data_IF_303669427794
#
_entry.id   IF_303669427794
#
_cell.length_a   1.000
_cell.length_b   1.000
_cell.length_c   1.000
_cell.angle_alpha   90.00
_cell.angle_beta   90.00
_cell.angle_gamma   90.00
#
_symmetry.space_group_name_H-M   'P 1'
#
loop_
_entity.id
_entity.type
_entity.pdbx_description
1 polymer ?
#
# COMPACT_ATOMS: atom_id res chain seq x y z
N UNK A 1 -12.49 13.22 -2.34
CA UNK A 1 -13.19 13.28 -4.06
C UNK A 1 -14.30 13.41 -4.33
N UNK A 2 -14.24 14.66 -5.30
CA UNK A 2 -15.59 15.80 -5.66
C UNK A 2 -17.07 14.71 -5.82
N UNK A 3 -17.95 14.70 -5.52
CA UNK A 3 -18.91 13.98 -4.92
C UNK A 3 -20.14 14.16 -7.23
N UNK A 4 -19.10 14.90 -7.45
CA UNK A 4 -19.06 15.05 -9.10
C UNK A 4 -18.14 13.46 -9.89
N UNK A 5 -17.05 13.73 -9.56
CA UNK A 5 -16.22 12.98 -10.06
C UNK A 5 -16.53 11.08 -9.36
N UNK A 6 -16.96 10.84 -8.51
CA UNK A 6 -17.60 9.46 -7.99
C UNK A 6 -18.69 9.58 -8.97
N UNK A 7 -19.72 10.15 -9.16
CA UNK A 7 -20.71 10.11 -9.79
C UNK A 7 -20.82 9.87 -11.63
N UNK A 8 -19.42 10.47 -11.96
CA UNK A 8 -19.46 10.07 -13.49
C UNK A 8 -18.88 8.49 -13.61
N UNK A 9 -18.10 8.17 -12.54
CA UNK A 9 -17.67 6.77 -12.38
C UNK A 9 -18.69 5.95 -12.05
N UNK A 10 -19.42 6.30 -11.20
CA UNK A 10 -20.74 5.31 -11.08
C UNK A 10 -21.63 5.13 -12.72
N UNK A 11 -21.94 6.62 -12.89
CA UNK A 11 -22.36 6.05 -14.60
C UNK A 11 -21.71 5.20 -15.36
N UNK A 12 -20.41 5.73 -15.31
CA UNK A 12 -19.50 4.71 -16.38
C UNK A 12 -19.72 3.55 -16.27
N UNK A 13 -19.68 2.92 -14.71
CA UNK A 13 -19.58 1.26 -14.51
C UNK A 13 -20.82 0.72 -14.84
N UNK A 14 -22.32 1.21 -14.70
CA UNK A 14 -23.42 1.10 -15.14
C UNK A 14 -23.48 1.36 -16.95
N UNK A 15 -22.46 1.32 -17.16
CA UNK A 15 -22.74 1.51 -18.92
C UNK A 15 -23.59 2.99 -19.46
N UNK A 16 -23.63 3.76 -18.68
CA UNK A 16 -24.56 4.98 -18.94
C UNK A 16 -23.72 6.08 -19.66
N UNK A 17 -23.14 6.03 -20.67
CA UNK A 17 -22.46 7.05 -21.43
C UNK A 17 -22.86 8.19 -21.46
N UNK A 18 -23.40 8.61 -21.90
CA UNK A 18 -24.00 9.77 -22.62
C UNK A 18 -24.60 10.63 -21.06
N UNK A 19 -25.17 10.62 -20.37
CA UNK A 19 -24.81 10.92 -19.00
C UNK A 19 -24.00 10.83 -18.22
N UNK A 20 -22.91 10.29 -18.62
CA UNK A 20 -21.26 10.50 -17.97
C UNK A 20 -20.93 11.54 -18.30
N UNK A 21 -20.87 11.84 -20.01
CA UNK A 21 -20.46 12.38 -20.85
C UNK A 21 -21.18 13.90 -21.11
N UNK A 22 -22.58 14.42 -20.33
CA UNK A 22 -23.21 15.87 -20.22
C UNK A 22 -22.30 16.02 -18.68
N UNK A 23 -21.86 15.26 -17.91
CA UNK A 23 -20.87 15.64 -16.57
C UNK A 23 -19.84 16.29 -16.74
N UNK A 24 -19.00 15.48 -17.96
CA UNK A 24 -17.65 15.68 -18.11
C UNK A 24 -17.33 17.10 -18.52
N UNK A 25 -18.63 17.42 -19.88
CA UNK A 25 -18.41 18.87 -20.70
C UNK A 25 -18.04 19.98 -19.82
N UNK A 26 -18.88 20.08 -18.29
CA UNK A 26 -18.62 21.48 -17.73
C UNK A 26 -17.08 21.41 -16.98
N UNK A 27 -16.35 19.93 -16.97
CA UNK A 27 -15.11 19.49 -16.28
C UNK A 27 -13.96 19.92 -17.31
N UNK A 28 -14.18 19.46 -18.14
CA UNK A 28 -13.35 19.30 -19.71
C UNK A 28 -12.92 21.02 -19.74
N UNK A 29 -14.47 21.61 -19.80
CA UNK A 29 -14.32 23.21 -20.19
C UNK A 29 -13.88 24.39 -19.17
N UNK A 30 -13.35 23.33 -18.06
CA UNK A 30 -13.09 23.99 -17.20
C UNK A 30 -11.27 23.95 -16.63
N UNK A 31 -10.72 23.42 -17.78
CA UNK A 31 -9.20 23.06 -17.73
C UNK A 31 -8.94 23.66 -19.16
N UNK A 32 -7.35 23.91 -19.22
CA UNK A 32 -6.92 24.70 -19.76
C UNK A 32 -6.25 24.06 -21.13
N UNK A 33 -6.64 22.28 -20.74
CA UNK A 33 -5.46 21.44 -22.27
C UNK A 33 -6.80 21.66 -23.20
N UNK A 34 -6.49 21.75 -24.45
CA UNK A 34 -7.34 21.63 -25.62
C UNK A 34 -7.78 20.11 -26.13
N UNK A 35 -6.48 19.69 -26.08
CA UNK A 35 -6.82 17.88 -26.18
C UNK A 35 -7.20 17.15 -25.22
N UNK A 36 -7.85 17.68 -24.31
CA UNK A 36 -9.33 17.05 -23.19
C UNK A 36 -10.41 17.17 -24.09
N UNK A 37 -10.49 18.49 -24.37
CA UNK A 37 -12.17 19.07 -25.22
C UNK A 37 -12.19 18.00 -26.57
N UNK A 38 -10.86 17.99 -27.36
CA UNK A 38 -10.65 17.22 -28.81
C UNK A 38 -11.40 15.80 -28.51
N UNK A 39 -10.75 15.02 -27.24
CA UNK A 39 -10.90 14.16 -26.61
C UNK A 39 -12.30 13.97 -26.62
N UNK A 40 -12.84 14.37 -26.11
CA UNK A 40 -14.83 14.98 -25.61
C UNK A 40 -15.36 14.99 -27.01
N UNK A 41 -15.07 15.69 -27.74
CA UNK A 41 -15.81 15.47 -28.79
C UNK A 41 -15.37 14.68 -29.68
N UNK A 42 -14.38 13.62 -29.84
CA UNK A 42 -14.30 12.61 -30.54
C UNK A 42 -15.11 11.36 -30.14
N UNK A 43 -15.25 11.27 -28.31
CA UNK A 43 -16.07 10.28 -27.70
C UNK A 43 -17.48 10.61 -28.41
N UNK A 44 -17.69 11.92 -27.85
CA UNK A 44 -19.33 12.41 -28.21
C UNK A 44 -19.69 11.91 -29.87
N UNK A 45 -19.09 12.14 -30.91
CA UNK A 45 -18.78 11.87 -32.29
C UNK A 45 -19.30 10.90 -32.50
N UNK A 46 -18.22 9.64 -31.62
CA UNK A 46 -18.27 8.26 -32.02
C UNK A 46 -19.87 7.85 -31.81
N UNK A 47 -19.71 7.89 -30.25
CA UNK A 47 -21.09 7.80 -29.23
C UNK A 47 -22.09 7.95 -30.43
N UNK A 48 -22.73 9.55 -30.80
CA UNK A 48 -23.43 9.71 -31.92
C UNK A 48 -23.86 8.95 -33.25
N UNK A 49 -22.45 8.70 -33.84
CA UNK A 49 -22.20 7.55 -35.03
C UNK A 49 -23.33 6.05 -34.75
N UNK A 50 -22.75 5.29 -33.59
CA UNK A 50 -23.33 4.58 -32.84
C UNK A 50 -24.49 4.27 -32.66
N UNK A 51 -25.12 5.01 -32.37
CA UNK A 51 -26.81 5.27 -31.79
C UNK A 51 -27.04 5.96 -33.07
N UNK A 52 -26.69 6.34 -34.15
CA UNK A 52 -27.80 6.80 -35.17
C UNK A 52 -27.50 5.32 -36.31
N UNK A 53 -26.63 4.84 -36.47
CA UNK A 53 -26.30 3.29 -36.82
C UNK A 53 -27.53 2.38 -36.74
N UNK A 54 -27.62 2.22 -35.75
CA UNK A 54 -28.35 1.33 -34.31
C UNK A 54 -29.94 1.87 -34.76
N UNK A 55 -30.08 2.99 -34.61
CA UNK A 55 -31.38 3.55 -34.97
C UNK A 55 -31.67 3.40 -36.27
N UNK A 56 -31.03 3.40 -37.04
CA UNK A 56 -31.07 3.39 -38.40
C UNK A 56 -31.60 1.42 -38.77
N UNK A 57 -31.26 0.52 -38.38
CA UNK A 57 -31.67 -0.47 -38.19
C UNK A 57 -30.53 -1.40 -38.51
N UNK A 58 -29.22 -1.10 -38.39
CA UNK A 58 -28.30 -1.43 -38.65
C UNK A 58 -27.39 -2.55 -37.28
N UNK A 59 -27.37 -3.70 -37.23
CA UNK A 59 -27.06 -5.09 -36.27
C UNK A 59 -25.52 -4.80 -36.86
N UNK A 60 -24.57 -4.56 -35.37
CA UNK A 60 -23.05 -4.24 -35.40
C UNK A 60 -22.69 -5.09 -34.60
N UNK A 61 -22.19 -6.27 -35.10
CA UNK A 61 -21.81 -7.59 -33.90
C UNK A 61 -20.71 -6.58 -32.68
N UNK A 62 -19.55 -5.66 -33.28
CA UNK A 62 -18.87 -5.34 -32.43
C UNK A 62 -19.43 -4.05 -31.70
N UNK A 63 -20.60 -3.99 -31.78
CA UNK A 63 -21.35 -1.97 -30.84
C UNK A 63 -21.00 -2.69 -29.44
N UNK A 64 -20.69 -3.37 -28.80
CA UNK A 64 -20.15 -3.75 -27.44
C UNK A 64 -18.88 -3.45 -27.12
N UNK A 65 -18.01 -3.94 -28.13
CA UNK A 65 -16.65 -3.50 -27.82
C UNK A 65 -16.33 -2.04 -28.26
N UNK A 66 -17.09 -1.39 -28.96
CA UNK A 66 -17.45 -0.35 -29.73
C UNK A 66 -17.36 0.59 -28.22
N UNK A 67 -18.32 0.12 -27.52
CA UNK A 67 -19.03 0.87 -26.23
C UNK A 67 -17.86 0.74 -25.30
N UNK A 68 -17.53 0.04 -25.08
CA UNK A 68 -16.77 -0.66 -23.89
C UNK A 68 -15.02 0.27 -24.11
N UNK A 69 -14.93 0.60 -25.50
CA UNK A 69 -14.20 0.94 -25.65
C UNK A 69 -13.74 2.89 -25.25
N UNK A 70 -15.24 3.44 -25.82
CA UNK A 70 -15.65 4.90 -25.31
C UNK A 70 -15.91 5.25 -24.02
N UNK A 71 -16.36 4.22 -23.30
CA UNK A 71 -16.36 4.12 -21.87
C UNK A 71 -15.02 4.37 -21.33
N UNK A 72 -14.20 3.42 -21.87
CA UNK A 72 -12.44 3.33 -20.82
C UNK A 72 -12.08 4.44 -22.01
N UNK A 73 -12.27 5.40 -22.83
CA UNK A 73 -12.44 6.89 -23.36
C UNK A 73 -12.32 7.76 -22.11
N UNK A 74 -14.07 7.74 -21.94
CA UNK A 74 -14.12 8.45 -20.91
C UNK A 74 -13.75 8.59 -19.21
N UNK A 75 -13.30 7.52 -19.20
CA UNK A 75 -12.65 7.23 -17.76
C UNK A 75 -11.39 7.66 -17.55
N UNK A 76 -10.44 7.46 -18.77
CA UNK A 76 -9.40 8.21 -19.13
C UNK A 76 -9.58 9.85 -19.40
N UNK A 77 -10.54 10.25 -19.39
CA UNK A 77 -10.03 11.45 -19.41
C UNK A 77 -10.76 12.37 -18.48
N UNK A 78 -11.69 11.46 -17.13
CA UNK A 78 -12.20 11.84 -16.13
C UNK A 78 -10.82 11.37 -15.29
N UNK A 79 -10.06 10.73 -15.44
CA UNK A 79 -8.81 10.54 -14.33
C UNK A 79 -7.79 11.63 -14.91
N UNK A 80 -7.38 11.82 -16.12
CA UNK A 80 -7.01 12.84 -16.35
C UNK A 80 -6.84 14.15 -15.57
N UNK A 81 -8.41 14.82 -15.64
CA UNK A 81 -8.91 16.04 -15.04
C UNK A 81 -8.83 15.48 -13.15
N UNK A 82 -9.18 14.76 -13.03
CA UNK A 82 -8.92 14.62 -11.31
C UNK A 82 -7.65 14.41 -10.97
N UNK A 83 -6.50 14.15 -11.96
CA UNK A 83 -5.06 14.82 -12.07
C UNK A 83 -4.79 15.82 -11.87
N UNK A 84 -5.22 16.57 -12.88
CA UNK A 84 -4.73 18.22 -13.03
C UNK A 84 -5.59 18.75 -11.72
N UNK A 85 -6.51 18.27 -11.45
CA UNK A 85 -7.25 19.12 -10.16
C UNK A 85 -6.78 18.78 -8.80
N UNK A 86 -6.15 17.33 -8.57
CA UNK A 86 -5.44 17.03 -7.76
C UNK A 86 -4.02 17.80 -7.14
N UNK A 87 -3.33 18.00 -8.61
CA UNK A 87 -2.58 18.93 -8.72
C UNK A 87 -2.45 20.07 -7.89
N UNK A 88 -3.75 20.93 -8.20
CA UNK A 88 -3.65 21.89 -8.22
C UNK A 88 -3.95 22.02 -6.57
N UNK A 89 -4.75 21.60 -6.11
CA UNK A 89 -5.09 21.21 -4.85
C UNK A 89 -4.19 21.14 -3.14
N UNK A 90 -3.20 21.18 -4.19
CA UNK A 90 -2.39 22.06 -2.52
C UNK A 90 -1.76 19.98 -1.70
N UNK A 91 -1.71 19.49 -2.13
CA UNK A 91 -1.26 17.74 -1.36
C UNK A 91 0.11 17.34 -1.52
N UNK A 92 0.49 17.89 -3.05
CA UNK A 92 1.59 17.19 -3.58
C UNK A 92 2.56 18.67 -2.99
N UNK A 93 2.14 19.64 -2.40
CA UNK A 93 3.77 20.97 -2.53
C UNK A 93 4.82 20.54 -1.43
N UNK A 94 4.28 19.56 -0.25
CA UNK A 94 5.18 19.36 0.60
C UNK A 94 6.00 18.19 0.39
N UNK A 95 5.65 17.54 -0.46
CA UNK A 95 6.35 15.87 -0.81
C UNK A 95 7.42 16.82 -2.06
N UNK A 96 7.14 17.36 -3.03
CA UNK A 96 7.62 18.13 -3.74
C UNK A 96 9.14 19.10 -3.41
N UNK A 97 8.46 19.81 -2.34
CA UNK A 97 9.71 20.26 -1.47
C UNK A 97 10.52 19.39 -0.85
N UNK A 98 10.34 18.01 -0.48
CA UNK A 98 11.48 17.61 -0.29
C UNK A 98 12.08 16.49 -1.24
N UNK A 99 11.61 16.21 -2.44
CA UNK A 99 12.04 15.85 -3.69
C UNK A 99 12.75 16.85 -4.38
N UNK A 100 12.85 18.01 -3.68
CA UNK A 100 13.89 19.06 -4.42
C UNK A 100 15.41 19.03 -3.41
N UNK A 101 15.37 18.19 -2.30
CA UNK A 101 16.27 18.35 -0.95
C UNK A 101 17.20 17.31 -2.09
N UNK A 102 17.73 17.10 -2.62
CA UNK A 102 19.05 15.81 -2.75
C UNK A 102 19.16 15.47 -1.14
N UNK A 103 18.60 13.80 -0.92
CA UNK A 103 18.68 13.03 0.32
C UNK A 103 20.41 12.47 -0.09
N UNK A 104 20.80 12.69 1.00
CA UNK A 104 22.29 12.42 0.94
C UNK A 104 22.27 11.35 1.87
N UNK A 105 23.13 10.55 1.93
CA UNK A 105 23.46 9.34 2.96
C UNK A 105 23.25 8.10 2.55
N UNK A 106 23.32 6.85 3.48
CA UNK A 106 22.89 5.34 2.61
C UNK A 106 22.00 5.54 1.92
N UNK A 107 20.49 5.86 2.51
CA UNK A 107 19.56 6.00 1.31
C UNK A 107 19.46 6.95 0.69
N UNK A 108 19.55 7.27 0.34
CA UNK A 108 19.59 8.90 -0.47
C UNK A 108 18.84 8.68 -1.98
N UNK A 109 19.40 7.75 -2.77
CA UNK A 109 19.44 7.92 -4.15
C UNK A 109 17.34 6.75 -4.09
N UNK A 110 16.99 5.63 -2.74
CA UNK A 110 16.37 5.27 -2.68
C UNK A 110 15.20 5.68 -2.39
N UNK A 111 15.17 7.03 -1.11
CA UNK A 111 14.61 8.09 -0.92
C UNK A 111 14.19 8.89 -2.62
N UNK A 112 14.58 9.25 -3.07
CA UNK A 112 14.63 9.62 -4.58
C UNK A 112 13.83 9.43 -5.55
N UNK A 113 14.11 8.24 -5.44
CA UNK A 113 13.13 6.92 -6.42
C UNK A 113 12.33 7.04 -6.10
N UNK A 114 11.82 6.91 -4.38
CA UNK A 114 10.53 6.69 -4.03
C UNK A 114 10.02 7.47 -4.16
N UNK A 115 10.32 8.94 -4.24
CA UNK A 115 9.73 10.55 -4.77
C UNK A 115 9.07 9.97 -6.27
N UNK A 116 10.26 9.72 -7.11
CA UNK A 116 10.02 10.10 -8.77
C UNK A 116 8.61 8.94 -8.93
N UNK A 117 8.96 8.01 -8.37
CA UNK A 117 7.95 6.77 -8.74
C UNK A 117 6.11 7.57 -8.26
N UNK A 118 6.14 7.98 -6.84
CA UNK A 118 4.87 8.58 -6.32
C UNK A 118 3.99 9.63 -7.00
N UNK A 119 4.96 10.95 -7.65
CA UNK A 119 4.68 11.74 -7.94
C UNK A 119 4.49 12.02 -9.91
N UNK A 120 5.62 11.34 -10.42
CA UNK A 120 5.48 11.07 -11.66
C UNK A 120 4.19 10.37 -12.27
N UNK A 121 3.45 10.80 -13.38
CA UNK A 121 2.91 10.10 -14.04
C UNK A 121 3.03 9.73 -15.65
N UNK A 122 3.90 10.50 -16.17
CA UNK A 122 5.02 9.78 -17.17
C UNK A 122 5.13 8.63 -17.14
N UNK A 123 4.56 7.56 -17.62
CA UNK A 123 4.74 6.15 -17.16
C UNK A 123 6.34 5.88 -18.38
N UNK A 124 6.35 6.19 -19.71
CA UNK A 124 7.65 6.12 -20.22
C UNK A 124 9.07 6.43 -19.50
N UNK A 125 8.68 7.48 -18.35
CA UNK A 125 10.18 8.16 -18.00
C UNK A 125 10.00 6.95 -16.62
N UNK A 126 8.91 6.58 -15.93
CA UNK A 126 9.57 5.63 -14.94
C UNK A 126 9.44 4.51 -15.72
N UNK A 127 9.09 3.88 -16.84
CA UNK A 127 9.66 2.38 -17.45
C UNK A 127 11.04 2.84 -17.47
N UNK A 128 11.78 3.83 -18.24
CA UNK A 128 13.10 3.82 -18.55
C UNK A 128 13.52 3.81 -16.95
N UNK A 129 13.54 4.55 -15.96
CA UNK A 129 14.23 4.47 -14.63
C UNK A 129 13.96 3.09 -14.20
N UNK A 130 12.55 2.41 -14.10
CA UNK A 130 12.92 0.95 -13.81
C UNK A 130 13.42 0.03 -14.81
N UNK A 131 13.89 0.07 -15.66
CA UNK A 131 15.01 -0.63 -16.77
C UNK A 131 16.22 -0.14 -16.38
N UNK A 132 16.72 0.89 -15.71
CA UNK A 132 18.21 1.39 -15.35
C UNK A 132 18.25 0.69 -13.45
N UNK A 133 17.26 0.94 -12.68
CA UNK A 133 17.37 -0.04 -11.65
C UNK A 133 17.47 -1.41 -11.87
N UNK A 134 17.22 -2.09 -12.17
CA UNK A 134 17.09 -3.39 -12.89
C UNK A 134 18.23 -3.67 -13.60
N UNK A 135 18.92 -2.98 -14.33
CA UNK A 135 20.48 -3.27 -15.07
C UNK A 135 21.43 -2.63 -13.61
N UNK A 136 20.97 -1.92 -13.44
CA UNK A 136 22.07 -1.51 -11.96
C UNK A 136 22.17 -2.51 -10.88
N UNK A 137 20.65 -3.23 -11.03
CA UNK A 137 20.65 -4.53 -9.44
C UNK A 137 20.68 -3.66 -8.53
N UNK A 138 20.22 -2.74 -8.40
CA UNK A 138 19.89 -1.50 -7.40
C UNK A 138 18.33 -2.32 -6.38
N UNK A 139 18.51 -2.91 -5.78
CA UNK A 139 17.26 -3.57 -5.10
C UNK A 139 16.85 -3.41 -4.12
N UNK A 140 17.30 -1.81 -3.70
CA UNK A 140 17.61 -0.87 -2.27
C UNK A 140 16.12 0.47 -3.34
N UNK A 141 16.34 0.41 -4.22
CA UNK A 141 15.68 1.54 -5.23
C UNK A 141 14.36 0.82 -5.36
N UNK A 142 14.61 -0.46 -5.94
CA UNK A 142 13.37 -1.22 -6.39
C UNK A 142 12.34 -1.81 -5.62
N UNK A 143 12.80 -1.76 -4.19
CA UNK A 143 11.83 -1.98 -3.22
C UNK A 143 11.06 -0.80 -2.96
N UNK A 144 12.10 0.75 -3.21
CA UNK A 144 11.27 1.36 -2.48
C UNK A 144 10.06 2.21 -4.01
N UNK A 145 11.13 2.03 -5.24
CA UNK A 145 9.73 2.17 -6.10
C UNK A 145 8.35 1.89 -6.40
N UNK A 146 8.17 0.20 -5.98
CA UNK A 146 6.89 -0.51 -5.97
C UNK A 146 5.79 0.31 -5.38
N UNK A 147 6.03 0.08 -3.83
CA UNK A 147 5.11 0.78 -3.06
C UNK A 147 5.02 2.10 -3.56
N UNK A 148 5.51 2.75 -3.97
CA UNK A 148 5.23 4.32 -4.24
C UNK A 148 4.70 4.60 -6.09
N UNK A 149 4.95 3.47 -6.35
CA UNK A 149 4.47 3.26 -7.69
C UNK A 149 2.62 3.00 -7.50
N UNK A 150 2.64 1.98 -6.27
CA UNK A 150 1.46 0.76 -5.93
C UNK A 150 0.51 2.45 -5.16
N UNK A 151 1.02 3.42 -4.19
CA UNK A 151 0.45 4.58 -3.91
C UNK A 151 -0.07 5.63 -5.07
N UNK A 152 1.14 5.53 -6.14
CA UNK A 152 0.39 6.35 -6.98
C UNK A 152 -0.61 6.16 -7.98
N UNK A 153 -0.79 4.84 -8.23
CA UNK A 153 -2.18 4.11 -9.01
C UNK A 153 -3.07 4.27 -8.06
N UNK A 154 -2.96 4.13 -6.85
CA UNK A 154 -3.70 3.65 -5.74
C UNK A 154 -4.50 4.99 -5.50
N UNK A 155 -3.89 6.37 -5.97
CA UNK A 155 -4.46 7.58 -5.42
C UNK A 155 -5.26 8.02 -7.10
N UNK A 156 -4.59 7.97 -8.09
CA UNK A 156 -5.03 8.35 -9.59
C UNK A 156 -4.39 7.32 -10.52
N UNK A 157 -5.51 6.50 -11.05
CA UNK A 157 -5.67 5.77 -11.59
C UNK A 157 -4.96 5.91 -13.34
N UNK A 158 -3.95 5.02 -13.71
CA UNK A 158 -3.31 5.25 -14.67
C UNK A 158 -3.09 3.87 -15.71
N UNK A 159 -3.62 3.48 -16.30
CA UNK A 159 -3.11 1.97 -17.01
C UNK A 159 -2.06 2.01 -17.36
N UNK A 160 -1.43 2.39 -18.26
CA UNK A 160 0.27 2.34 -18.36
C UNK A 160 1.22 2.35 -17.03
N UNK A 161 0.68 2.72 -15.99
CA UNK A 161 1.41 2.88 -15.07
C UNK A 161 1.06 1.54 -13.81
N UNK A 162 -0.54 1.09 -13.79
CA UNK A 162 -0.56 -0.62 -13.80
C UNK A 162 -0.42 -1.44 -14.58
N UNK A 163 -0.12 -1.42 -15.80
CA UNK A 163 0.70 -2.93 -17.00
C UNK A 163 1.92 -2.59 -16.48
N UNK A 164 2.79 -1.22 -15.75
CA UNK A 164 4.19 -1.12 -15.44
C UNK A 164 4.54 -2.32 -14.03
N UNK A 165 3.50 -1.90 -13.12
CA UNK A 165 3.79 -2.85 -11.91
C UNK A 165 2.86 -3.93 -12.14
N UNK A 166 2.14 -4.73 -13.06
CA UNK A 166 2.08 -5.76 -13.06
C UNK A 166 3.44 -6.43 -14.04
N UNK A 167 3.71 -6.17 -14.87
CA UNK A 167 5.57 -6.63 -15.85
C UNK A 167 6.43 -6.25 -14.36
N UNK A 168 6.64 -5.48 -13.66
CA UNK A 168 7.77 -5.85 -12.19
C UNK A 168 6.98 -7.38 -11.75
N UNK A 169 6.10 -7.67 -11.65
CA UNK A 169 5.94 -8.83 -10.68
C UNK A 169 6.31 -10.17 -11.55
N UNK A 170 6.87 -9.88 -12.71
CA UNK A 170 7.41 -11.06 -13.21
C UNK A 170 9.32 -10.35 -12.96
N UNK A 171 9.84 -10.21 -11.92
CA UNK A 171 10.94 -9.90 -11.56
C UNK A 171 11.55 -11.54 -11.12
N UNK A 172 13.02 -11.86 -11.21
CA UNK A 172 13.29 -12.40 -11.04
C UNK A 172 13.52 -13.41 -9.33
N UNK A 173 13.85 -11.89 -8.42
CA UNK A 173 13.96 -11.98 -7.34
C UNK A 173 12.79 -11.80 -6.78
N UNK A 174 12.51 -13.26 -6.12
CA UNK A 174 10.99 -13.50 -4.88
C UNK A 174 10.41 -12.14 -4.12
N UNK A 175 11.11 -11.79 -3.46
CA UNK A 175 10.86 -10.55 -2.59
C UNK A 175 10.11 -9.22 -3.46
N UNK A 176 11.17 -8.92 -4.54
CA UNK A 176 10.72 -7.93 -5.39
C UNK A 176 9.17 -8.40 -5.98
N UNK A 177 9.18 -9.76 -6.45
CA UNK A 177 7.70 -10.08 -6.82
C UNK A 177 6.48 -9.93 -6.23
N UNK A 178 6.82 -10.46 -4.46
CA UNK A 178 6.10 -10.27 -3.68
C UNK A 178 5.45 -8.95 -3.47
N UNK A 179 6.39 -7.88 -3.68
CA UNK A 179 6.55 -6.19 -3.17
C UNK A 179 4.83 -5.87 -4.18
N UNK A 180 5.63 -6.53 -6.19
CA UNK A 180 4.54 -5.93 -6.77
C UNK A 180 3.86 -6.84 -6.44
N UNK A 181 3.25 -8.10 -6.78
CA UNK A 181 2.27 -8.42 -6.53
C UNK A 181 0.97 -8.01 -5.33
N UNK A 182 1.29 -7.61 -4.24
CA UNK A 182 1.17 -7.19 -3.10
C UNK A 182 0.01 -5.71 -3.71
N UNK A 183 1.11 -5.06 -4.37
CA UNK A 183 0.34 -3.68 -4.72
C UNK A 183 -0.48 -4.09 -6.06
N UNK A 184 -0.62 -4.90 -6.98
CA UNK A 184 -1.32 -5.47 -7.76
C UNK A 184 -2.89 -5.89 -7.27
N UNK A 185 -2.46 -6.73 -6.63
CA UNK A 185 -3.79 -7.14 -5.77
C UNK A 185 -4.70 -6.32 -4.79
N UNK A 186 -3.95 -4.95 -4.47
CA UNK A 186 -4.64 -3.44 -3.57
C UNK A 186 -5.56 -2.90 -4.82
N UNK A 187 -4.52 -2.64 -6.31
CA UNK A 187 -5.00 -1.99 -6.98
C UNK A 187 -6.17 -2.57 -7.64
N UNK A 188 -6.14 -3.63 -7.95
CA UNK A 188 -7.07 -4.91 -8.74
C UNK A 188 -8.42 -4.67 -7.68
N UNK A 189 -8.41 -4.70 -6.69
CA UNK A 189 -9.32 -4.64 -5.75
C UNK A 189 -10.37 -3.48 -5.56
N UNK A 190 -9.11 -2.20 -5.33
CA UNK A 190 -9.34 -0.69 -5.43
C UNK A 190 -10.44 -0.62 -6.70
N UNK A 191 -10.08 -0.74 -7.87
CA UNK A 191 -10.66 -0.54 -9.69
C UNK A 191 -10.81 -1.87 -10.31
N UNK A 192 -11.69 -2.65 -9.74
CA UNK A 192 -12.10 -3.48 -9.65
C UNK A 192 -13.56 -4.18 -10.80
N UNK A 193 -14.62 -2.97 -10.69
CA UNK A 193 -15.67 -2.32 -11.37
C UNK A 193 -15.08 -1.42 -12.88
N UNK A 194 -14.23 -1.10 -13.20
CA UNK A 194 -13.90 -0.58 -14.22
C UNK A 194 -12.86 -1.44 -15.25
N UNK A 195 -12.03 -2.27 -14.07
CA UNK A 195 -11.19 -3.32 -14.85
C UNK A 195 -11.47 -4.01 -16.16
N UNK A 196 -13.33 -4.44 -16.63
CA UNK A 196 -13.89 -4.80 -17.77
C UNK A 196 -13.68 -3.68 -19.03
N UNK A 197 -13.48 -2.46 -18.75
CA UNK A 197 -13.03 -1.54 -19.85
C UNK A 197 -11.14 -1.45 -20.38
N UNK A 198 -10.59 -2.08 -19.37
CA UNK A 198 -9.05 -1.93 -20.01
C UNK A 198 -8.28 -3.38 -19.75
N UNK A 199 -9.05 -4.29 -21.16
CA UNK A 199 -8.52 -5.88 -20.80
C UNK A 199 -7.10 -6.01 -20.59
N UNK A 200 -6.03 -4.76 -21.48
CA UNK A 200 -5.31 -5.25 -21.47
C UNK A 200 -4.24 -5.61 -20.05
N UNK A 201 -4.93 -4.75 -18.95
CA UNK A 201 -4.44 -5.22 -17.83
C UNK A 201 -4.73 -6.94 -17.44
N UNK A 202 -6.51 -7.28 -17.68
CA UNK A 202 -6.59 -8.26 -17.43
C UNK A 202 -5.76 -9.44 -18.30
N UNK A 203 -5.17 -8.93 -19.34
CA UNK A 203 -4.68 -10.15 -19.81
C UNK A 203 -3.40 -10.00 -19.57
N UNK A 204 -2.61 -9.11 -18.84
CA UNK A 204 -1.21 -9.19 -18.56
C UNK A 204 -1.62 -10.10 -17.00
N UNK A 205 -2.27 -9.67 -16.23
CA UNK A 205 -2.55 -10.38 -14.93
C UNK A 205 -2.90 -12.06 -15.50
N UNK A 206 -3.54 -11.87 -16.08
CA UNK A 206 -4.29 -13.57 -16.43
C UNK A 206 -2.59 -14.42 -16.90
N UNK A 207 -1.90 -13.72 -17.83
CA UNK A 207 -0.43 -14.27 -17.92
C UNK A 207 0.32 -14.36 -16.73
N UNK A 208 0.82 -13.67 -15.76
CA UNK A 208 1.34 -13.42 -14.78
C UNK A 208 0.86 -14.86 -13.56
N UNK A 209 -0.25 -14.46 -13.50
CA UNK A 209 -1.03 -15.39 -12.59
C UNK A 209 -0.97 -17.47 -13.37
N UNK A 210 -0.50 -17.35 -14.63
CA UNK A 210 -0.46 -18.60 -15.46
C UNK A 210 0.23 -19.40 -14.87
N UNK A 211 1.31 -18.79 -13.84
CA UNK A 211 2.36 -19.65 -13.34
C UNK A 211 2.26 -20.04 -12.11
N UNK A 212 1.79 -21.04 -11.65
CA UNK A 212 1.44 -22.09 -10.38
C UNK A 212 2.06 -20.75 -9.06
N UNK A 213 3.49 -20.98 -9.09
CA UNK A 213 4.13 -20.04 -8.04
C UNK A 213 3.33 -18.47 -7.90
N UNK A 214 3.74 -17.78 -8.79
CA UNK A 214 3.17 -16.37 -8.64
C UNK A 214 1.13 -16.24 -8.05
N UNK A 215 0.46 -17.61 -8.80
CA UNK A 215 -0.90 -17.53 -8.36
C UNK A 215 -0.77 -18.11 -7.00
N UNK A 216 0.10 -18.97 -6.14
CA UNK A 216 0.33 -19.30 -4.89
C UNK A 216 0.53 -18.12 -3.93
N UNK A 217 1.42 -16.97 -4.32
CA UNK A 217 1.50 -15.77 -3.43
C UNK A 217 0.58 -14.53 -3.81
N UNK A 218 -0.29 -14.69 -5.01
CA UNK A 218 -0.74 -14.05 -4.99
C UNK A 218 -2.47 -14.49 -3.62
N UNK A 219 -2.42 -16.02 -3.43
CA UNK A 219 -3.39 -16.39 -3.04
C UNK A 219 -3.06 -16.29 -1.53
N UNK A 220 -1.77 -16.58 -1.16
CA UNK A 220 -1.09 -16.33 0.32
C UNK A 220 -1.52 -14.44 0.53
N UNK A 221 -1.19 -13.43 -0.19
CA UNK A 221 -1.13 -12.06 0.00
C UNK A 221 -3.40 -12.09 0.30
N UNK A 222 -3.76 -12.43 -0.51
CA UNK A 222 -5.09 -12.61 -0.30
C UNK A 222 -5.59 -12.59 1.04
N UNK A 223 -5.13 -13.89 1.83
CA UNK A 223 -5.13 -14.57 3.12
C UNK A 223 -5.21 -13.75 4.29
N UNK A 224 -3.38 -13.00 3.87
CA UNK A 224 -3.15 -12.10 4.96
C UNK A 224 -3.46 -10.76 5.14
N UNK A 225 -4.49 -10.65 3.63
CA UNK A 225 -5.05 -8.99 3.97
C UNK A 225 -6.40 -9.44 4.51
N UNK A 226 -6.95 -10.42 4.56
CA UNK A 226 -8.50 -10.79 4.98
C UNK A 226 -7.85 -11.04 6.50
N UNK A 227 -6.72 -11.60 6.62
CA UNK A 227 -6.86 -11.92 8.41
C UNK A 227 -6.66 -11.01 9.24
N UNK A 228 -6.10 -9.13 8.63
CA UNK A 228 -5.79 -8.09 8.99
C UNK A 228 -7.16 -7.68 9.94
N UNK A 229 -8.19 -8.29 9.24
CA UNK A 229 -10.10 -8.17 10.00
C UNK A 229 -9.58 -8.71 11.25
N UNK A 230 -9.34 -9.87 11.07
CA UNK A 230 -8.79 -10.37 12.74
C UNK A 230 -7.92 -9.83 14.00
N UNK A 231 -7.11 -9.29 13.43
CA UNK A 231 -5.68 -8.36 13.89
C UNK A 231 -6.60 -7.33 14.53
N UNK A 232 -7.70 -6.96 14.26
CA UNK A 232 -8.73 -5.72 15.12
C UNK A 232 -9.67 -6.40 16.07
N UNK A 233 -9.41 -7.56 15.81
CA UNK A 233 -10.21 -8.52 16.95
C UNK A 233 -9.08 -8.83 17.99
N UNK A 234 -7.73 -9.00 17.77
CA UNK A 234 -6.89 -9.01 18.38
C UNK A 234 -6.59 -7.92 19.23
N UNK A 235 -6.54 -6.94 18.59
CA UNK A 235 -5.96 -5.47 19.50
C UNK A 235 -7.18 -5.14 20.42
N UNK A 236 -8.33 -5.26 20.24
CA UNK A 236 -9.68 -5.43 21.37
C UNK A 236 -9.39 -6.06 22.73
N UNK A 237 -8.91 -7.19 22.27
CA UNK A 237 -8.99 -8.31 23.46
C UNK A 237 -7.26 -7.85 24.10
N UNK A 238 -6.55 -7.83 23.55
CA UNK A 238 -5.11 -7.40 23.84
C UNK A 238 -5.43 -5.66 25.25
N UNK A 239 -5.75 -4.91 24.49
CA UNK A 239 -6.43 -3.42 25.14
C UNK A 239 -7.41 -4.27 26.52
N UNK A 240 -8.25 -4.96 26.48
CA UNK A 240 -9.61 -5.72 27.36
C UNK A 240 -8.17 -6.36 28.65
N UNK A 241 -7.25 -7.13 28.24
CA UNK A 241 -6.02 -7.64 28.91
C UNK A 241 -5.37 -6.76 29.80
N UNK A 242 -4.79 -5.70 29.02
CA UNK A 242 -4.13 -4.24 29.74
C UNK A 242 -5.34 -3.86 30.77
N UNK A 243 -6.49 -3.17 29.82
CA UNK A 243 -7.48 -2.86 31.07
C UNK A 243 -7.50 -3.93 32.39
N UNK A 244 -7.53 -4.70 32.48
CA UNK A 244 -7.86 -6.21 33.48
C UNK A 244 -6.53 -5.99 34.15
N UNK A 245 -5.52 -6.59 34.06
CA UNK A 245 -4.00 -5.87 34.40
C UNK A 245 -4.11 -4.47 35.31
N UNK A 246 -4.56 -3.52 34.61
CA UNK A 246 -5.02 -2.07 35.26
C UNK A 246 -5.32 -1.68 36.11
N UNK A 247 -6.31 -2.67 36.22
CA UNK A 247 -7.65 -2.53 37.02
C UNK A 247 -6.99 -3.85 38.56
N UNK A 248 -6.08 -4.42 38.22
CA UNK A 248 -5.79 -5.20 39.42
C UNK A 248 -4.44 -5.00 39.77
N UNK A 249 -3.62 -3.31 39.41
CA UNK A 249 -2.47 -2.91 39.51
C UNK A 249 -3.01 -2.14 40.55
N UNK A 250 -4.50 -1.16 40.68
CA UNK A 250 -4.87 -0.30 41.69
C UNK A 250 -4.66 -0.73 42.91
N UNK A 251 -4.65 -2.22 43.14
CA UNK A 251 -4.55 -2.67 44.76
C UNK A 251 -2.91 -3.23 45.00
N UNK A 252 -2.24 -3.20 44.36
CA UNK A 252 -0.75 -3.52 44.38
C UNK A 252 0.36 -2.18 44.52
N UNK A 253 0.81 -1.82 45.12
CA UNK A 253 1.66 -0.25 45.63
C UNK A 253 2.65 -1.30 45.43
N UNK A 254 3.49 -0.89 43.90
CA UNK A 254 4.61 -0.90 43.52
C UNK A 254 4.87 -0.45 42.16
N UNK A 255 6.15 0.41 42.38
CA UNK A 255 6.57 0.96 41.39
C UNK A 255 6.71 0.52 39.76
N UNK A 256 6.11 1.42 38.90
CA UNK A 256 5.45 0.87 37.66
C UNK A 256 6.92 0.75 36.79
N UNK A 257 6.56 -0.52 36.19
CA UNK A 257 7.33 -0.94 34.94
C UNK A 257 5.92 -1.96 34.38
N UNK A 258 5.63 -1.00 32.95
CA UNK A 258 5.13 -1.32 31.88
C UNK A 258 5.53 -3.00 31.81
N UNK A 259 4.06 -3.88 32.07
CA UNK A 259 4.12 -4.93 32.15
C UNK A 259 3.63 -5.74 30.69
N UNK A 260 5.03 -6.41 30.23
CA UNK A 260 4.89 -6.43 28.44
C UNK A 260 4.46 -8.49 28.53
N UNK A 261 3.71 -8.51 28.09
CA UNK A 261 3.44 -10.05 28.12
C UNK A 261 3.95 -10.86 26.93
N UNK A 262 4.43 -11.44 26.89
CA UNK A 262 4.83 -12.16 26.10
C UNK A 262 4.20 -13.59 25.60
N UNK A 263 4.47 -14.49 24.17
CA UNK A 263 3.60 -15.79 23.90
C UNK A 263 3.65 -16.86 25.16
N UNK A 264 5.32 -16.38 25.93
CA UNK A 264 5.76 -17.57 26.87
C UNK A 264 4.98 -17.45 27.99
N UNK A 265 4.64 -15.73 28.86
CA UNK A 265 3.69 -15.31 29.71
C UNK A 265 2.63 -15.94 29.25
N UNK A 266 1.98 -16.13 28.16
CA UNK A 266 0.16 -16.83 27.63
C UNK A 266 0.38 -18.38 27.82
N UNK A 267 1.47 -18.67 27.55
CA UNK A 267 1.66 -20.38 27.17
C UNK A 267 1.82 -21.50 28.72
N UNK A 268 2.92 -20.79 29.58
CA UNK A 268 3.27 -21.12 30.36
C UNK A 268 3.14 -20.82 31.90
N UNK A 269 2.89 -19.38 31.86
CA UNK A 269 2.79 -18.27 32.92
C UNK A 269 3.77 -17.99 33.17
N UNK A 270 4.19 -16.50 33.78
CA UNK A 270 5.58 -16.51 34.46
C UNK A 270 5.40 -16.48 36.00
N UNK A 271 6.32 -17.13 36.29
CA UNK A 271 7.06 -17.44 37.88
C UNK A 271 6.92 -16.67 38.98
N UNK A 272 7.38 -15.45 37.90
CA UNK A 272 7.29 -14.18 38.81
C UNK A 272 6.36 -13.26 38.85
N UNK A 273 5.08 -13.54 38.57
CA UNK A 273 4.19 -13.32 38.40
C UNK A 273 3.20 -13.61 39.37
N UNK A 274 2.55 -12.75 40.18
CA UNK A 274 1.55 -13.48 41.22
C UNK A 274 0.42 -13.91 40.69
N UNK A 275 -0.40 -14.82 41.48
CA UNK A 275 -1.57 -15.66 41.18
C UNK A 275 -2.27 -14.73 40.40
N UNK A 276 -2.98 -13.69 41.25
CA UNK A 276 -3.68 -12.50 40.46
C UNK A 276 -3.65 -12.49 39.25
N UNK A 277 -2.26 -12.23 38.52
CA UNK A 277 -1.89 -11.71 37.50
C UNK A 277 -1.98 -12.51 36.44
N UNK A 278 -1.06 -13.79 36.80
CA UNK A 278 -1.48 -14.99 36.05
C UNK A 278 -2.94 -15.93 35.96
N UNK A 279 -3.57 -15.36 36.59
CA UNK A 279 -4.88 -15.66 36.34
C UNK A 279 -5.77 -14.90 35.34
N UNK A 280 -5.42 -13.14 35.56
CA UNK A 280 -6.10 -12.53 34.79
C UNK A 280 -5.89 -12.71 33.21
N UNK A 281 -4.14 -13.07 33.01
CA UNK A 281 -3.52 -13.43 31.53
C UNK A 281 -3.90 -14.60 31.30
N UNK A 282 -4.11 -15.65 31.93
CA UNK A 282 -4.84 -17.27 31.88
C UNK A 282 -6.41 -16.92 30.94
N UNK A 283 -7.36 -16.21 31.69
CA UNK A 283 -8.46 -15.72 31.53
C UNK A 283 -8.45 -15.47 29.47
N UNK A 284 -7.72 -14.49 29.00
CA UNK A 284 -7.47 -13.71 28.16
C UNK A 284 -6.85 -14.67 26.88
N UNK A 285 -6.15 -16.07 27.40
CA UNK A 285 -4.91 -16.42 26.92
C UNK A 285 -5.37 -17.60 25.73
N UNK A 286 -6.31 -18.08 26.14
CA UNK A 286 -7.34 -18.83 25.21
C UNK A 286 -7.62 -18.33 24.07
N UNK A 287 -8.10 -17.25 24.25
CA UNK A 287 -8.94 -16.18 23.36
C UNK A 287 -7.66 -15.42 21.99
N UNK A 288 -6.87 -15.33 22.83
CA UNK A 288 -5.38 -14.52 22.04
C UNK A 288 -4.36 -15.35 21.44
N UNK A 289 -4.45 -16.53 21.97
CA UNK A 289 -3.66 -17.80 21.28
C UNK A 289 -4.71 -18.39 20.16
N UNK A 290 -6.09 -18.53 19.96
CA UNK A 290 -7.08 -19.33 19.44
C UNK A 290 -6.56 -17.87 17.67
N UNK A 291 -6.72 -16.43 18.28
CA UNK A 291 -6.19 -15.87 16.89
C UNK A 291 -5.02 -15.69 16.45
N UNK A 292 -4.10 -15.78 17.19
CA UNK A 292 -3.02 -16.33 16.92
C UNK A 292 -2.65 -17.58 15.76
N UNK A 293 -3.15 -18.69 16.09
CA UNK A 293 -3.14 -19.92 15.54
C UNK A 293 -3.76 -19.15 13.97
N UNK A 294 -5.32 -18.73 14.07
CA UNK A 294 -5.83 -18.09 12.66
C UNK A 294 -4.82 -17.16 12.32
N UNK A 295 -3.66 -16.53 12.28
CA UNK A 295 -2.81 -16.11 11.91
C UNK A 295 -3.21 -14.46 12.32
N UNK A 296 -3.75 -13.97 13.19
CA UNK A 296 -3.58 -12.34 13.68
C UNK A 296 -2.48 -12.12 14.42
N UNK A 297 -2.01 -10.98 14.07
CA UNK A 297 -1.12 -10.64 14.67
C UNK A 297 -1.18 -9.77 16.11
N UNK A 298 -0.35 -10.55 16.71
CA UNK A 298 -0.39 -10.54 18.65
C UNK A 298 0.01 -9.22 18.90
N UNK A 299 1.43 -8.36 18.40
CA UNK A 299 2.76 -8.04 18.32
C UNK A 299 1.59 -6.54 17.52
N UNK A 300 0.61 -6.39 17.25
CA UNK A 300 0.13 -5.32 16.48
C UNK A 300 0.20 -4.08 17.47
N UNK A 301 -0.06 -4.57 18.54
CA UNK A 301 -0.30 -3.27 19.77
C UNK A 301 0.55 -2.84 19.90
N UNK A 302 1.48 -3.51 20.39
CA UNK A 302 2.95 -3.21 20.88
C UNK A 302 3.97 -2.40 19.66
N UNK A 303 3.74 -3.00 18.36
CA UNK A 303 4.59 -2.21 17.44
C UNK A 303 3.82 -0.85 16.96
N UNK A 304 2.62 -0.86 17.45
CA UNK A 304 2.03 0.42 17.53
C UNK A 304 2.40 1.93 17.98
N UNK A 305 3.02 1.09 19.36
CA UNK A 305 3.00 1.89 20.35
C UNK A 305 4.66 2.15 19.94
N UNK A 306 5.53 1.37 19.27
CA UNK A 306 6.91 1.48 18.51
C UNK A 306 7.00 2.81 17.42
N UNK A 307 6.06 2.81 16.82
CA UNK A 307 5.79 3.71 15.70
C UNK A 307 5.81 5.21 15.49
N UNK A 308 5.46 5.42 16.99
CA UNK A 308 5.17 6.77 17.54
C UNK A 308 7.02 7.14 17.20
N UNK A 309 7.61 6.78 17.09
CA UNK A 309 8.89 7.32 17.08
C UNK A 309 9.03 8.35 15.91
N UNK A 310 9.87 9.48 16.36
CA UNK A 310 10.11 10.15 15.21
C UNK A 310 10.56 9.71 14.01
N UNK A 311 11.60 9.11 14.10
CA UNK A 311 11.96 8.58 12.80
C UNK A 311 10.75 8.29 11.56
N UNK A 312 9.67 7.49 11.72
CA UNK A 312 8.56 7.28 11.30
C UNK A 312 7.32 8.33 10.44
N UNK A 313 7.60 9.28 11.70
CA UNK A 313 7.11 10.89 11.43
C UNK A 313 7.51 11.93 10.79
N UNK A 314 8.81 12.23 10.05
CA UNK A 314 10.15 12.54 10.13
C UNK A 314 9.57 13.28 8.55
N UNK A 315 9.72 11.37 7.66
CA UNK A 315 9.45 10.90 6.38
C UNK A 315 8.84 10.18 6.06
N UNK A 316 7.89 10.17 5.15
CA UNK A 316 7.27 9.10 4.23
C UNK A 316 8.33 7.54 4.10
N UNK A 317 9.05 7.67 3.24
CA UNK A 317 10.05 6.88 2.67
C UNK A 317 10.16 5.92 3.92
N UNK A 318 10.29 6.64 5.10
CA UNK A 318 11.63 5.22 6.38
C UNK A 318 10.20 4.42 6.82
N UNK A 319 8.52 4.27 6.15
CA UNK A 319 7.95 3.42 6.38
C UNK A 319 8.14 2.17 5.14
N UNK A 320 9.01 2.15 3.84
CA UNK A 320 9.41 1.24 3.14
C UNK A 320 10.69 0.64 3.17
N UNK A 321 11.57 1.62 3.81
CA UNK A 321 13.12 1.26 3.55
C UNK A 321 13.49 -0.11 4.18
N UNK A 322 14.07 -0.65 3.52
CA UNK A 322 14.81 -1.87 3.56
C UNK A 322 15.64 -1.58 5.14
N UNK A 323 15.18 -2.76 6.09
CA UNK A 323 16.02 -2.82 7.42
C UNK A 323 17.41 -2.92 6.78
N UNK A 324 18.38 -1.68 7.24
CA UNK A 324 20.22 -1.78 7.32
C UNK A 324 20.43 -1.52 8.51
N UNK A 325 21.88 -2.47 8.86
CA UNK A 325 22.33 -1.86 9.65
C UNK A 325 23.41 -0.66 9.66
N UNK A 326 23.12 -0.17 8.39
CA UNK A 326 24.59 0.49 7.78
C UNK A 326 23.47 2.11 8.26
N UNK A 327 21.90 1.85 8.37
CA UNK A 327 20.82 3.01 8.40
C UNK A 327 21.92 4.21 9.51
N UNK A 328 22.00 5.33 9.55
CA UNK A 328 22.66 6.07 10.62
C UNK A 328 21.57 6.53 11.29
N UNK A 329 20.41 7.01 10.94
CA UNK A 329 19.58 7.57 11.56
C UNK A 329 19.21 6.62 12.57
N UNK A 330 19.49 5.60 12.70
CA UNK A 330 19.60 4.14 14.12
C UNK A 330 20.04 4.99 15.32
N UNK A 331 21.57 5.86 15.06
CA UNK A 331 22.05 5.95 16.47
C UNK A 331 23.00 5.19 16.85
N UNK A 332 22.90 3.55 16.27
CA UNK A 332 23.24 2.58 17.25
C UNK A 332 24.64 1.90 16.28
N UNK A 333 25.65 1.72 17.36
CA UNK A 333 26.88 1.18 16.57
C UNK A 333 26.37 -0.17 16.99
N UNK A 334 26.03 -0.85 15.75
CA UNK A 334 26.07 -2.62 15.71
C UNK A 334 27.11 -3.20 15.92
N UNK A 335 28.43 -2.98 15.67
CA UNK A 335 29.76 -3.34 16.45
C UNK A 335 29.96 -3.65 17.62
N UNK A 336 29.54 -2.86 18.29
CA UNK A 336 29.29 -2.53 20.22
C UNK A 336 28.85 -3.77 20.48
N UNK A 337 29.20 -4.26 22.00
CA UNK A 337 28.65 -4.99 22.53
C UNK A 337 27.22 -5.64 22.75
N UNK A 338 26.33 -4.18 22.80
CA UNK A 338 25.11 -3.66 22.77
C UNK A 338 24.84 -4.18 21.94
N UNK A 339 24.80 -3.49 20.26
CA UNK A 339 24.85 -3.40 19.00
C UNK A 339 24.50 -4.75 18.53
N UNK A 340 25.52 -5.54 18.94
CA UNK A 340 25.33 -6.90 18.80
C UNK A 340 24.51 -7.54 19.76
N UNK A 341 24.01 -7.43 20.58
CA UNK A 341 22.70 -7.80 21.44
C UNK A 341 21.77 -7.32 20.62
N UNK A 342 21.20 -6.74 20.42
CA UNK A 342 20.46 -5.86 19.72
C UNK A 342 20.17 -6.81 18.17
N UNK A 343 21.32 -7.28 17.68
CA UNK A 343 21.38 -7.93 16.05
C UNK A 343 20.73 -9.33 16.60
N UNK A 344 21.14 -10.13 18.24
CA UNK A 344 20.74 -11.37 18.23
C UNK A 344 19.27 -10.92 18.56
N UNK A 345 18.56 -10.21 18.91
CA UNK A 345 17.41 -10.03 19.77
C UNK A 345 16.45 -10.14 18.07
N UNK A 346 17.14 -8.73 17.04
CA UNK A 346 16.11 -9.05 15.75
C UNK A 346 16.17 -10.33 15.05
N UNK A 347 17.23 -10.74 15.15
CA UNK A 347 17.70 -12.10 14.46
C UNK A 347 16.97 -13.04 14.98
N UNK A 348 16.83 -13.71 16.13
CA UNK A 348 15.84 -14.36 17.04
C UNK A 348 13.91 -14.39 16.53
N UNK A 349 13.72 -13.14 16.11
CA UNK A 349 12.53 -12.68 15.56
C UNK A 349 12.59 -12.80 14.07
N UNK A 350 13.24 -13.78 13.73
CA UNK A 350 12.58 -14.45 11.89
C UNK A 350 11.88 -13.62 10.99
N UNK A 351 10.61 -13.51 11.77
CA UNK A 351 9.17 -13.33 10.78
C UNK A 351 9.32 -11.59 11.27
N UNK A 352 9.98 -10.96 11.97
CA UNK A 352 9.89 -9.30 11.93
C UNK A 352 10.22 -8.59 10.57
N UNK A 353 9.64 -7.87 10.54
CA UNK A 353 9.41 -7.02 8.72
C UNK A 353 10.79 -5.74 9.38
N UNK A 354 10.85 -5.53 8.42
CA UNK A 354 11.29 -4.04 8.35
C UNK A 354 11.35 -2.89 9.29
N UNK A 355 9.84 -2.51 9.29
CA UNK A 355 9.30 -1.81 10.20
C UNK A 355 9.49 -2.38 11.40
N UNK A 356 9.29 -3.71 11.89
CA UNK A 356 9.20 -4.19 12.84
C UNK A 356 10.96 -3.92 13.74
N UNK A 357 11.68 -4.03 12.80
CA UNK A 357 13.46 -4.63 13.08
C UNK A 357 13.55 -2.78 13.63
N UNK A 358 13.30 -1.97 12.42
CA UNK A 358 13.72 -0.61 12.35
C UNK A 358 12.90 -0.11 14.37
N UNK A 359 11.86 -0.63 14.19
CA UNK A 359 10.88 -0.17 15.93
C UNK A 359 11.36 -0.55 16.87
N UNK A 360 12.37 -2.10 16.27
CA UNK A 360 12.91 -2.59 17.90
C UNK A 360 14.44 -1.71 18.09
N UNK A 361 14.89 -1.45 16.86
CA UNK A 361 15.90 -0.79 17.44
C UNK A 361 15.75 0.84 17.79
N UNK A 362 14.83 1.05 17.23
CA UNK A 362 14.89 2.63 18.01
C UNK A 362 14.43 2.67 19.29
N UNK A 363 13.81 1.62 19.47
CA UNK A 363 12.97 1.35 21.25
C UNK A 363 14.24 1.00 22.23
N UNK A 364 14.70 0.17 21.70
CA UNK A 364 15.86 -0.15 22.57
C UNK A 364 17.66 0.61 22.46
N UNK A 365 17.90 0.94 21.64
CA UNK A 365 19.49 1.33 21.14
C UNK A 365 19.10 2.87 21.98
N UNK A 366 17.78 3.47 22.52
CA UNK A 366 18.13 4.68 23.76
C UNK A 366 18.40 4.08 25.18
N UNK A 367 17.66 2.71 25.42
CA UNK A 367 18.47 2.77 26.59
C UNK A 367 19.59 2.59 26.89
N UNK A 368 20.32 1.29 26.08
CA UNK A 368 21.38 1.61 26.24
C UNK A 368 22.82 2.10 25.91
N UNK A 369 22.30 3.43 25.26
CA UNK A 369 23.07 4.66 25.34
C UNK A 369 23.49 5.92 26.35
#
# INVERSE_FOLDING_TARGET
MDDTYRKIENLLNIKLLNHALQLLRPLVAKQPDSNLSDRLQSIETNYRYLTDYFLSGGDDPDRTAIINQLIAEAYRLLDNIVLADNMKSSLRRPLLSHWQEQHTGYCGRAKDVFYHFLLTHDAPSLAEEWELLQSEDDLVSMQMALPALTINILNDFSEPLFLLLVDSASHDKQYITEIALTGCVLCLHKYRERLCFFPQIEDRWQLLVSDPRKKESVHRICLRLLSTTLTRQVDQAMNNLQKDILSQQKNISTGTKQIVITLNDMEEGNPEWGETLNKVVSKHSETIMRLHQTGADINYSTTRMLLKEPFFRTEITNWFLPFSTENTDLGVDFRSPAGKMLLKIISANAEACSIDRYATCLAIGKTTG
#
